data_IF_906814257673
#
_entry.id   IF_906814257673
#
_cell.length_a   1.000
_cell.length_b   1.000
_cell.length_c   1.000
_cell.angle_alpha   90.00
_cell.angle_beta   90.00
_cell.angle_gamma   90.00
#
_symmetry.space_group_name_H-M   'P 1'
#
loop_
_entity.id
_entity.type
_entity.pdbx_description
1 polymer ?
#
# COMPACT_ATOMS: atom_id res chain seq x y z
N UNK A 1 3.65 12.75 7.60
CA UNK A 1 5.39 12.17 7.34
C UNK A 1 5.53 11.77 6.02
N UNK A 2 6.01 12.44 4.87
CA UNK A 2 5.68 11.09 3.48
C UNK A 2 7.82 10.60 3.07
N UNK A 3 7.62 9.36 3.11
CA UNK A 3 9.12 8.38 3.04
C UNK A 3 9.47 8.30 1.85
N UNK A 4 10.25 8.48 1.09
CA UNK A 4 10.91 7.98 0.00
C UNK A 4 10.63 6.30 -0.05
N UNK A 5 10.82 6.06 -1.53
CA UNK A 5 10.62 4.54 -1.78
C UNK A 5 12.00 3.87 -0.84
N UNK A 6 13.09 4.10 -0.67
CA UNK A 6 14.07 3.59 0.07
C UNK A 6 13.79 4.07 1.08
N UNK A 7 13.32 4.55 1.90
CA UNK A 7 12.92 4.72 3.45
C UNK A 7 11.97 3.97 3.99
N UNK A 8 10.93 3.84 3.00
CA UNK A 8 9.71 3.05 3.24
C UNK A 8 10.38 1.38 3.13
N UNK A 9 11.62 1.00 1.96
CA UNK A 9 11.29 -0.27 2.14
C UNK A 9 10.97 -0.70 1.02
N UNK A 10 10.48 0.22 0.05
CA UNK A 10 9.28 -0.44 -0.49
C UNK A 10 9.81 -1.44 -1.53
N UNK A 11 9.41 -2.24 -2.14
CA UNK A 11 9.66 -3.99 -2.39
C UNK A 11 8.41 -4.68 -2.68
N UNK A 12 8.77 -5.09 -3.64
CA UNK A 12 7.41 -6.60 -4.61
C UNK A 12 7.19 -7.13 -3.22
N UNK A 13 5.54 -7.26 -2.78
CA UNK A 13 5.22 -7.88 -1.98
C UNK A 13 5.46 -9.42 -1.88
N UNK A 14 5.62 -10.27 -0.89
CA UNK A 14 6.28 -11.71 -0.40
C UNK A 14 4.60 -12.42 -0.96
N UNK A 15 3.68 -11.62 -0.59
CA UNK A 15 2.59 -12.11 -0.31
C UNK A 15 1.06 -11.31 -0.63
N UNK A 16 0.36 -11.88 -1.30
CA UNK A 16 -0.99 -10.75 -1.92
C UNK A 16 -1.11 -10.51 -0.86
N UNK A 17 -1.73 -10.93 0.26
CA UNK A 17 -1.87 -9.87 1.57
C UNK A 17 -1.56 -8.73 2.39
N UNK A 18 -0.27 -8.62 2.04
CA UNK A 18 0.31 -7.82 2.56
C UNK A 18 0.92 -6.78 1.54
N UNK A 19 -0.03 -6.81 0.55
CA UNK A 19 0.37 -5.81 -1.01
C UNK A 19 -0.25 -4.29 -0.87
N UNK A 20 -0.10 -3.62 -1.04
CA UNK A 20 -0.47 -2.04 -1.78
C UNK A 20 -1.75 -2.02 -2.26
N UNK A 21 -2.35 -3.24 -2.73
CA UNK A 21 -4.01 -3.36 -3.09
C UNK A 21 -4.44 -3.78 -1.98
N UNK A 22 -4.03 -3.96 -0.62
CA UNK A 22 -4.57 -3.95 0.51
C UNK A 22 -4.19 -3.36 1.71
N UNK A 23 -3.20 -2.36 1.05
CA UNK A 23 -3.28 -0.98 2.18
C UNK A 23 -4.43 -0.35 2.26
N UNK A 24 -4.28 0.32 3.22
CA UNK A 24 -5.43 1.72 3.58
C UNK A 24 -4.92 2.78 2.92
N UNK A 25 -3.47 3.04 2.58
CA UNK A 25 -2.83 4.32 1.85
C UNK A 25 -2.95 4.47 0.49
N UNK A 26 -3.21 3.20 -0.06
CA UNK A 26 -3.04 2.96 -1.59
C UNK A 26 -4.78 3.70 -1.78
N UNK A 27 -4.29 4.88 -3.30
CA UNK A 27 -5.31 5.37 -4.10
C UNK A 27 -4.83 5.96 -5.50
N UNK A 28 -5.58 6.05 -6.38
CA UNK A 28 -6.14 4.92 -6.52
C UNK A 28 -6.15 3.72 -6.78
N UNK A 29 -7.01 2.77 -6.33
CA UNK A 29 -6.82 1.15 -6.14
C UNK A 29 -7.18 0.27 -7.52
N UNK A 30 -5.98 0.76 -8.16
CA UNK A 30 -5.66 0.33 -9.16
C UNK A 30 -4.62 -0.37 -9.57
N UNK A 31 -4.17 -1.16 -10.58
CA UNK A 31 -2.94 -1.66 -10.54
C UNK A 31 -2.05 -0.69 -10.44
N UNK A 32 -1.68 0.34 -10.57
CA UNK A 32 -0.50 0.95 -10.07
C UNK A 32 -1.60 2.88 -9.76
N UNK A 33 -1.03 3.19 -8.72
CA UNK A 33 -1.61 4.36 -8.16
C UNK A 33 -0.58 5.40 -6.70
N UNK A 34 -0.98 6.31 -6.62
CA UNK A 34 -0.35 6.77 -5.27
C UNK A 34 -0.51 6.46 -4.10
N UNK A 35 0.27 6.45 -3.33
CA UNK A 35 0.70 6.18 -1.70
C UNK A 35 0.39 7.37 -0.74
N UNK A 36 -0.39 7.52 -0.14
CA UNK A 36 -0.43 9.23 0.94
C UNK A 36 0.79 8.69 1.63
N UNK A 37 1.78 8.66 1.96
CA UNK A 37 2.86 8.05 2.79
C UNK A 37 4.20 8.01 2.38
N UNK A 38 4.43 6.87 1.47
CA UNK A 38 5.65 6.66 -0.09
C UNK A 38 5.46 7.90 -0.77
N UNK A 39 6.52 8.19 -1.36
CA UNK A 39 6.34 9.32 -2.53
C UNK A 39 6.29 8.46 -3.79
N UNK A 40 6.06 9.01 -4.89
CA UNK A 40 5.83 9.03 -6.28
C UNK A 40 4.81 7.44 -6.50
N UNK A 41 4.79 6.65 -7.47
CA UNK A 41 3.48 5.47 -8.14
C UNK A 41 3.89 4.71 -7.05
N UNK A 42 3.02 3.95 -6.42
CA UNK A 42 3.06 3.01 -5.79
C UNK A 42 2.85 1.53 -6.80
N UNK A 43 2.83 0.24 -7.54
CA UNK A 43 2.22 -0.64 -7.58
C UNK A 43 1.47 -1.61 -6.78
N UNK A 44 0.31 -1.78 -6.82
CA UNK A 44 -0.94 -2.39 -5.96
C UNK A 44 -0.17 -4.10 -5.84
N UNK A 45 0.95 -5.06 -6.49
CA UNK A 45 1.66 -5.78 -6.16
C UNK A 45 2.97 -5.65 -5.08
N UNK A 46 3.22 -4.46 -4.65
CA UNK A 46 4.21 -4.10 -4.25
C UNK A 46 4.01 -4.04 -2.74
N UNK A 47 4.89 -3.49 -1.56
CA UNK A 47 4.51 -3.38 -0.54
C UNK A 47 5.42 -2.71 0.43
N UNK A 48 5.12 -1.89 1.30
CA UNK A 48 6.33 -1.10 2.28
C UNK A 48 6.45 -0.99 3.78
N UNK A 49 7.50 -1.01 4.47
CA UNK A 49 7.19 -1.51 6.24
C UNK A 49 6.15 -0.25 6.88
N UNK A 50 5.92 0.48 6.10
CA UNK A 50 4.30 1.12 6.50
C UNK A 50 3.24 0.53 6.26
N UNK A 51 3.11 -0.77 5.36
CA UNK A 51 1.86 -1.13 5.41
C UNK A 51 1.27 -1.14 6.54
N UNK A 52 0.11 -0.76 6.30
CA UNK A 52 -1.55 -0.84 7.11
C UNK A 52 -2.53 -1.13 6.64
N UNK A 53 -2.48 -2.84 7.02
CA UNK A 53 -3.72 -3.21 6.47
C UNK A 53 -5.17 -2.47 6.63
N UNK A 54 -5.69 -2.65 5.55
CA UNK A 54 -7.41 -2.15 5.29
C UNK A 54 -7.99 -3.29 6.02
N UNK A 55 -8.50 -2.36 7.62
CA UNK A 55 -9.88 -3.64 7.50
C UNK A 55 -10.71 -3.50 7.19
N UNK A 56 -11.57 -5.01 6.88
CA UNK A 56 -12.69 -4.75 6.00
C UNK A 56 -13.27 -3.78 6.71
N UNK A 57 -13.87 -2.96 5.74
CA UNK A 57 -15.62 -2.58 6.97
C UNK A 57 -15.87 -3.23 6.90
N UNK A 58 -16.27 -3.39 8.50
CA UNK A 58 -17.00 -4.67 9.12
C UNK A 58 -18.78 -4.86 8.03
N UNK A 59 -18.25 -6.54 7.58
CA UNK A 59 -19.99 -6.43 6.88
C UNK A 59 -21.05 -6.55 8.06
N UNK A 60 -21.38 -5.12 8.04
CA UNK A 60 -22.31 -4.17 9.11
C UNK A 60 -23.32 -4.88 7.47
N UNK A 61 -24.24 -5.15 7.97
CA UNK A 61 -25.94 -5.18 7.36
C UNK A 61 -25.89 -5.98 5.93
#
# INVERSE_FOLDING_TARGET
MVWSKEEAHYRPAPQPAVSCARCKWMFPRLSAGSCKDVRGIVRASDTCDEFEPRHPAAASG
#
